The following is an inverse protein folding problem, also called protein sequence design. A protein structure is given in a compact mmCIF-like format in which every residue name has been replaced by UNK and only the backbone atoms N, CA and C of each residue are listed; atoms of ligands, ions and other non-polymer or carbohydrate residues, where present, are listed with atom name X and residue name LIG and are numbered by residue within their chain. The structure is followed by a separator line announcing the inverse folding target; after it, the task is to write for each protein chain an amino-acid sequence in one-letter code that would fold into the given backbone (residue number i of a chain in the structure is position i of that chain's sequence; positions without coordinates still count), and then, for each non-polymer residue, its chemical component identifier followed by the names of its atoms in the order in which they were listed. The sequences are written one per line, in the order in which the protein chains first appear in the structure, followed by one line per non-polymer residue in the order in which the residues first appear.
data_IF_479752701259
#
_entry.id   IF_479752701259
#
_cell.length_a   1.000
_cell.length_b   1.000
_cell.length_c   1.000
_cell.angle_alpha   90.00
_cell.angle_beta   90.00
_cell.angle_gamma   90.00
#
_symmetry.space_group_name_H-M   'P 1'
#
loop_
_entity.id
_entity.type
_entity.pdbx_description
1 polymer ?
#
# COMPACT_ATOMS: atom_id res chain seq x y z
N UNK A 1 -15.29 2.55 9.60
CA UNK A 1 -14.29 1.88 9.25
C UNK A 1 -13.96 2.29 7.54
N UNK A 2 -12.77 3.11 7.44
CA UNK A 2 -12.78 2.98 5.85
C UNK A 2 -11.66 2.51 5.37
N UNK A 3 -11.25 2.16 4.25
CA UNK A 3 -10.71 1.19 3.69
C UNK A 3 -9.99 2.28 2.41
N UNK A 4 -9.04 2.31 2.17
CA UNK A 4 -8.13 3.26 1.03
C UNK A 4 -7.44 2.10 0.58
N UNK A 5 -7.39 2.32 -0.83
CA UNK A 5 -6.21 1.26 -1.28
C UNK A 5 -5.16 2.60 -1.92
N UNK A 6 -4.03 1.91 -1.98
CA UNK A 6 -3.00 2.45 -2.54
C UNK A 6 -2.27 1.83 -3.69
N UNK A 7 -1.69 2.50 -4.77
CA UNK A 7 -1.45 1.35 -5.97
C UNK A 7 0.00 2.49 -6.36
N UNK A 8 0.94 1.48 -6.15
CA UNK A 8 2.24 1.63 -6.29
C UNK A 8 3.13 0.89 -7.20
N UNK A 9 4.38 1.05 -7.89
CA UNK A 9 5.18 0.43 -8.27
C UNK A 9 5.59 -0.75 -7.99
N UNK A 10 5.74 -0.77 -6.28
CA UNK A 10 6.00 -1.75 -5.44
C UNK A 10 5.18 -1.66 -4.13
N UNK A 11 5.21 -2.99 -3.05
CA UNK A 11 4.61 -2.44 -1.84
C UNK A 11 5.49 -1.40 -1.25
N UNK A 12 6.42 -1.54 -1.25
CA UNK A 12 7.01 -0.48 -0.29
C UNK A 12 6.54 1.06 -0.81
N UNK A 13 6.72 1.39 -2.04
CA UNK A 13 6.21 2.69 -2.35
C UNK A 13 4.86 2.79 -1.95
N UNK A 14 3.82 1.74 -2.20
CA UNK A 14 2.62 1.81 -1.65
C UNK A 14 2.67 2.45 0.01
N UNK A 15 3.25 1.59 0.46
CA UNK A 15 3.11 1.51 2.09
C UNK A 15 3.81 3.59 2.38
N UNK A 16 4.28 3.82 1.19
CA UNK A 16 5.01 5.29 1.53
C UNK A 16 4.60 6.12 1.17
N UNK A 17 3.63 6.04 -0.10
CA UNK A 17 2.61 6.89 -0.55
C UNK A 17 1.39 7.17 0.69
N UNK A 18 1.21 5.87 1.06
CA UNK A 18 0.03 5.82 1.97
C UNK A 18 0.36 6.63 3.38
N UNK A 19 1.41 6.43 3.94
CA UNK A 19 2.34 7.26 4.99
C UNK A 19 2.31 8.65 4.70
N UNK A 20 2.51 9.27 3.88
CA UNK A 20 2.66 10.79 3.49
C UNK A 20 1.15 10.56 3.10
N UNK A 21 0.64 10.11 2.89
CA UNK A 21 -0.91 10.91 2.23
C UNK A 21 -1.65 11.02 3.46
N UNK A 22 -1.90 9.71 4.43
CA UNK A 22 -2.38 10.12 5.69
C UNK A 22 -1.73 10.51 6.72
N UNK A 23 -0.57 10.70 7.00
CA UNK A 23 0.09 11.53 7.50
C UNK A 23 0.54 10.05 9.25
N UNK A 24 0.74 9.31 8.72
CA UNK A 24 1.18 8.02 9.65
C UNK A 24 1.88 6.83 9.39
N UNK A 25 2.95 6.99 10.50
CA UNK A 25 3.72 6.24 10.08
C UNK A 25 3.73 5.09 9.95
N UNK A 26 4.54 4.33 9.01
CA UNK A 26 4.38 2.63 8.45
C UNK A 26 4.45 2.44 9.80
N UNK A 27 4.70 2.14 11.17
CA UNK A 27 5.03 1.24 12.03
C UNK A 27 3.51 1.32 12.52
N UNK A 28 2.81 2.52 12.64
CA UNK A 28 1.16 2.85 12.89
C UNK A 28 0.42 2.12 12.18
N UNK A 29 0.86 2.21 10.54
CA UNK A 29 0.06 2.03 9.51
C UNK A 29 -0.37 0.74 9.10
N UNK A 30 -2.01 0.75 9.34
CA UNK A 30 -2.58 -1.16 9.31
C UNK A 30 -3.04 -0.47 7.61
N UNK A 31 -2.36 -1.74 7.12
CA UNK A 31 -2.62 -2.07 5.88
C UNK A 31 -2.72 -3.58 5.04
N UNK A 32 -3.26 -3.42 4.30
CA UNK A 32 -3.11 -5.38 3.83
C UNK A 32 -2.49 -5.29 2.74
N UNK A 33 -1.93 -6.14 2.02
CA UNK A 33 -1.21 -6.31 0.82
C UNK A 33 -2.11 -6.72 -0.46
N UNK A 34 -2.89 -6.48 -1.18
CA UNK A 34 -3.51 -6.90 -1.76
C UNK A 34 -3.24 -7.11 -2.94
N UNK A 35 -2.02 -6.88 -3.69
CA UNK A 35 -1.23 -7.24 -4.93
C UNK A 35 -0.18 -6.71 -4.84
N UNK A 36 1.35 -8.14 -5.04
CA UNK A 36 2.53 -7.75 -4.55
C UNK A 36 3.28 -6.53 -5.88
N UNK A 37 2.13 -7.21 -7.00
CA UNK A 37 2.94 -6.17 -8.55
C UNK A 37 3.55 -7.06 -8.78
N UNK A 38 4.15 -6.96 -9.95
CA UNK A 38 4.89 -7.66 -10.63
C UNK A 38 6.70 -7.57 -9.98
N UNK A 39 6.78 -8.58 -9.39
CA UNK A 39 8.20 -8.68 -9.11
C UNK A 39 9.39 -8.58 -10.15
N UNK A 40 9.72 -8.60 -10.93
CA UNK A 40 10.37 -7.95 -11.78
C UNK A 40 11.20 -9.28 -12.23
N UNK A 41 10.63 -10.50 -12.08
CA UNK A 41 11.55 -11.36 -11.99
C UNK A 41 11.89 -11.51 -13.46
N UNK A 42 11.47 -11.68 -14.31
CA UNK A 42 11.74 -11.84 -15.47
C UNK A 42 11.02 -11.15 -16.15
N UNK A 43 10.35 -10.61 -15.37
CA UNK A 43 9.04 -10.23 -15.73
C UNK A 43 9.20 -9.01 -16.60
N UNK A 44 9.28 -9.19 -17.58
CA UNK A 44 9.23 -7.55 -18.12
C UNK A 44 8.19 -7.52 -18.98
N UNK A 45 7.35 -8.00 -19.11
CA UNK A 45 6.16 -7.46 -19.92
C UNK A 45 5.33 -7.12 -18.98
N UNK A 46 4.93 -7.74 -17.80
CA UNK A 46 3.15 -7.22 -17.02
C UNK A 46 3.74 -7.03 -16.01
N UNK A 47 3.95 -5.54 -16.05
CA UNK A 47 4.65 -5.14 -14.69
C UNK A 47 3.13 -4.51 -14.13
N UNK A 48 2.56 -5.03 -13.30
CA UNK A 48 1.53 -4.96 -12.60
C UNK A 48 1.85 -3.85 -11.40
N UNK A 49 1.37 -3.36 -11.24
CA UNK A 49 1.19 -2.36 -9.85
C UNK A 49 1.28 -2.65 -8.53
N UNK A 50 1.38 -2.63 -7.66
CA UNK A 50 1.43 -2.92 -6.21
C UNK A 50 -0.04 -2.62 -5.77
N UNK A 51 -0.58 -2.95 -5.04
CA UNK A 51 -1.75 -2.38 -4.46
C UNK A 51 -2.02 -3.06 -2.78
N UNK A 52 -1.96 -1.92 -1.99
CA UNK A 52 -2.37 -2.16 -0.82
C UNK A 52 -3.56 -1.71 -0.43
N UNK A 53 -4.17 -2.22 0.58
CA UNK A 53 -5.39 -1.39 1.50
C UNK A 53 -5.05 -1.39 2.92
N UNK A 54 -5.27 -0.10 2.76
CA UNK A 54 -5.31 0.75 4.09
C UNK A 54 -6.45 0.85 5.03
N UNK A 55 -6.34 0.39 6.20
CA UNK A 55 -8.01 0.67 6.92
C UNK A 55 -7.26 1.69 7.97
N UNK A 56 -8.31 2.64 8.06
CA UNK A 56 -8.29 3.56 8.91
C UNK A 56 -9.17 3.41 9.98
N UNK A 57 -8.73 2.92 10.73
CA UNK A 57 -9.27 2.44 12.06
C UNK A 57 -9.44 3.81 12.74
N UNK A 58 -10.45 4.46 12.97
CA UNK A 58 -10.47 5.68 14.09
C UNK A 58 -10.39 5.33 14.88
N UNK A 59 -9.72 5.09 15.99
CA UNK A 59 -10.06 5.10 17.01
C UNK A 59 -9.69 6.30 17.94
N UNK A 60 -10.39 7.27 17.43
CA UNK A 60 -9.98 7.85 17.88
C UNK A 60 -10.09 7.72 19.47
N UNK A 61 -9.46 8.40 20.00
CA UNK A 61 -9.13 8.47 21.24
C UNK A 61 -9.89 8.93 22.10
#
# INVERSE_FOLDING_TARGET
MEVKEFKAKTVDEAITAATLELGISSDKLQYEVVDEGSKGFLGIFNSKPAVIKVCLLYTSP
#
